data_IF_459007511160
#
_entry.id   IF_459007511160
#
_cell.length_a   1.000
_cell.length_b   1.000
_cell.length_c   1.000
_cell.angle_alpha   90.00
_cell.angle_beta   90.00
_cell.angle_gamma   90.00
#
_symmetry.space_group_name_H-M   'P 1'
#
loop_
_entity.id
_entity.type
_entity.pdbx_description
1 polymer ?
#
# COMPACT_ATOMS: atom_id res chain seq x y z
N UNK A 1 -6.47 1.23 -45.15
CA UNK A 1 -5.24 -0.20 -45.58
C UNK A 1 -4.23 0.53 -45.06
N UNK A 2 -3.26 0.43 -44.14
CA UNK A 2 -1.88 1.43 -43.65
C UNK A 2 -0.58 0.46 -44.53
N UNK A 3 -0.12 0.98 -45.38
CA UNK A 3 0.92 0.52 -46.87
C UNK A 3 2.13 1.26 -46.06
N UNK A 4 3.36 0.17 -45.43
CA UNK A 4 4.84 0.75 -45.20
C UNK A 4 5.25 0.12 -46.51
N UNK A 5 6.83 1.21 -46.42
CA UNK A 5 7.70 0.89 -47.25
C UNK A 5 8.58 -0.57 -46.77
N UNK A 6 8.94 -0.98 -47.50
CA UNK A 6 9.84 -2.75 -47.15
C UNK A 6 11.28 -1.87 -46.34
N UNK A 7 11.62 -0.77 -46.50
CA UNK A 7 12.97 -0.57 -45.62
C UNK A 7 12.26 -0.03 -44.38
N UNK A 8 11.18 0.60 -44.14
CA UNK A 8 10.08 0.55 -42.96
C UNK A 8 9.89 -0.06 -42.40
N UNK A 9 9.69 -1.72 -42.79
CA UNK A 9 9.30 -3.24 -42.72
C UNK A 9 9.61 -3.77 -41.99
N UNK A 10 11.55 -3.69 -42.95
CA UNK A 10 12.38 -4.51 -42.23
C UNK A 10 13.10 -4.00 -41.30
N UNK A 11 13.12 -2.51 -40.82
CA UNK A 11 13.49 -1.54 -39.56
C UNK A 11 12.88 -2.36 -38.30
N UNK A 12 11.34 -1.88 -38.52
CA UNK A 12 10.75 -2.73 -37.37
C UNK A 12 10.53 -4.31 -37.53
N UNK A 13 10.88 -4.84 -38.31
CA UNK A 13 10.63 -6.26 -38.11
C UNK A 13 11.97 -6.30 -37.44
N UNK A 14 12.99 -6.35 -37.73
CA UNK A 14 14.85 -6.20 -37.03
C UNK A 14 14.98 -5.64 -35.34
N UNK A 15 14.01 -4.46 -35.36
CA UNK A 15 13.71 -3.86 -33.77
C UNK A 15 12.88 -5.58 -32.80
N UNK A 16 11.77 -5.84 -33.80
CA UNK A 16 10.70 -6.91 -33.27
C UNK A 16 11.56 -7.65 -32.38
N UNK A 17 12.48 -8.44 -33.48
CA UNK A 17 13.12 -9.65 -33.23
C UNK A 17 14.22 -9.48 -32.05
N UNK A 18 15.07 -7.89 -32.04
CA UNK A 18 16.44 -7.84 -30.98
C UNK A 18 15.30 -7.79 -29.42
N UNK A 19 14.15 -6.84 -29.74
CA UNK A 19 13.44 -6.54 -28.16
C UNK A 19 12.72 -8.29 -28.07
N UNK A 20 12.50 -9.20 -28.62
CA UNK A 20 11.78 -10.56 -28.36
C UNK A 20 10.66 -10.60 -27.83
N UNK A 21 9.66 -9.15 -28.39
CA UNK A 21 8.21 -8.92 -28.49
C UNK A 21 7.27 -10.18 -28.36
N UNK A 22 7.62 -11.05 -29.35
CA UNK A 22 7.34 -12.66 -29.17
C UNK A 22 6.77 -12.84 -28.19
N UNK A 23 7.71 -12.67 -27.20
CA UNK A 23 7.76 -13.49 -25.81
C UNK A 23 6.53 -12.77 -24.20
N UNK A 24 6.31 -11.64 -24.88
CA UNK A 24 5.30 -10.78 -24.56
C UNK A 24 3.83 -11.11 -25.02
N UNK A 25 4.11 -12.08 -26.17
CA UNK A 25 2.33 -12.13 -26.39
C UNK A 25 2.05 -11.02 -28.01
N UNK A 26 3.07 -10.43 -28.47
CA UNK A 26 2.87 -9.25 -29.22
C UNK A 26 3.11 -10.10 -30.43
N UNK A 27 2.70 -9.69 -31.47
CA UNK A 27 2.73 -10.16 -32.96
C UNK A 27 3.13 -8.83 -33.59
N UNK A 28 4.59 -9.03 -35.23
CA UNK A 28 4.78 -7.85 -35.66
C UNK A 28 3.58 -7.15 -35.97
N UNK A 29 2.51 -7.12 -36.49
CA UNK A 29 1.48 -6.78 -36.96
C UNK A 29 0.87 -5.76 -36.05
N UNK A 30 0.61 -6.33 -34.74
CA UNK A 30 0.37 -5.57 -33.75
C UNK A 30 1.39 -4.25 -33.26
N UNK A 31 2.77 -5.39 -33.06
CA UNK A 31 4.08 -3.80 -32.95
C UNK A 31 3.94 -2.49 -33.54
N UNK A 32 3.96 -2.70 -34.80
CA UNK A 32 3.19 -1.73 -36.11
C UNK A 32 2.29 -0.93 -35.65
N UNK A 33 1.19 -1.59 -35.05
CA UNK A 33 0.43 -0.33 -34.89
C UNK A 33 0.61 0.40 -33.79
N UNK A 34 1.40 0.44 -32.69
CA UNK A 34 1.91 1.59 -31.85
C UNK A 34 3.22 0.99 -31.78
N UNK A 35 4.35 1.69 -32.38
CA UNK A 35 5.56 0.76 -31.68
C UNK A 35 6.17 1.41 -30.57
N UNK A 36 6.26 2.31 -30.12
CA UNK A 36 6.66 3.02 -28.86
C UNK A 36 5.83 2.51 -27.37
N UNK A 37 4.94 2.27 -27.41
CA UNK A 37 4.26 1.65 -26.98
C UNK A 37 4.53 0.04 -26.30
N UNK A 38 4.85 -0.82 -27.24
CA UNK A 38 5.42 -2.40 -27.37
C UNK A 38 6.80 -2.24 -26.67
N UNK A 39 7.68 -1.28 -27.52
CA UNK A 39 9.23 -0.89 -26.51
C UNK A 39 9.19 -1.17 -25.40
N UNK A 40 8.49 -0.04 -25.12
CA UNK A 40 8.31 0.10 -23.43
C UNK A 40 7.86 -1.39 -22.87
N UNK A 41 7.63 -2.20 -23.20
CA UNK A 41 7.46 -3.74 -22.68
C UNK A 41 8.57 -4.82 -23.17
N UNK A 42 9.70 -4.03 -23.67
CA UNK A 42 11.01 -4.68 -23.32
C UNK A 42 11.87 -4.47 -21.96
N UNK A 43 11.09 -3.41 -21.61
CA UNK A 43 12.00 -3.15 -20.23
C UNK A 43 10.98 -3.63 -19.05
N UNK A 44 10.36 -4.44 -19.53
CA UNK A 44 10.02 -4.86 -18.15
C UNK A 44 10.02 -6.41 -18.24
N UNK A 45 9.95 -7.24 -16.81
CA UNK A 45 10.38 -8.70 -16.97
C UNK A 45 9.67 -9.51 -18.08
N UNK A 46 10.31 -10.71 -18.64
CA UNK A 46 9.69 -11.34 -19.33
C UNK A 46 8.28 -11.83 -18.85
N UNK A 47 7.36 -12.13 -19.11
CA UNK A 47 6.43 -13.06 -18.50
C UNK A 47 7.05 -14.79 -18.45
N UNK A 48 6.57 -15.44 -17.31
CA UNK A 48 7.01 -16.50 -17.32
C UNK A 48 6.21 -17.33 -17.85
N UNK A 49 7.45 -18.39 -18.67
CA UNK A 49 6.86 -19.33 -19.85
C UNK A 49 5.87 -20.32 -18.77
N UNK A 50 5.18 -21.15 -19.67
CA UNK A 50 4.05 -21.53 -18.96
C UNK A 50 4.24 -22.86 -18.04
N UNK A 51 5.32 -23.40 -18.19
CA UNK A 51 5.81 -24.83 -17.09
C UNK A 51 6.42 -23.83 -15.68
N UNK A 52 6.90 -22.65 -15.97
CA UNK A 52 7.78 -21.62 -14.62
C UNK A 52 6.16 -21.46 -14.05
N UNK A 53 5.49 -20.84 -14.88
CA UNK A 53 3.81 -20.09 -14.47
C UNK A 53 3.40 -21.50 -13.71
N UNK A 54 3.16 -22.66 -14.42
CA UNK A 54 2.33 -23.95 -13.71
C UNK A 54 2.60 -24.49 -12.74
N UNK A 55 4.60 -24.14 -12.32
CA UNK A 55 5.39 -24.35 -11.12
C UNK A 55 4.68 -23.39 -9.75
N UNK A 56 4.50 -22.00 -10.29
CA UNK A 56 4.55 -21.03 -9.34
C UNK A 56 3.08 -21.47 -8.71
N UNK A 57 1.87 -21.67 -9.31
CA UNK A 57 0.59 -22.04 -9.35
C UNK A 57 0.51 -23.13 -8.12
N UNK A 58 1.42 -23.77 -8.53
CA UNK A 58 1.46 -25.31 -7.83
C UNK A 58 1.80 -25.12 -6.16
N UNK A 59 2.98 -23.62 -6.44
CA UNK A 59 3.80 -23.32 -4.57
C UNK A 59 2.42 -22.80 -4.41
N UNK A 60 1.90 -21.37 -4.82
CA UNK A 60 0.83 -20.97 -4.13
C UNK A 60 -0.58 -21.82 -3.84
N UNK A 61 -1.00 -22.77 -4.56
CA UNK A 61 -2.31 -23.95 -4.35
C UNK A 61 -1.35 -25.02 -2.68
N UNK A 62 -0.27 -24.85 -3.00
CA UNK A 62 0.31 -25.77 -1.68
C UNK A 62 0.37 -24.87 -0.54
N UNK A 63 0.82 -23.82 -0.73
CA UNK A 63 1.14 -22.53 0.42
C UNK A 63 -0.87 -21.92 1.18
N UNK A 64 -1.52 -22.28 0.16
CA UNK A 64 -2.98 -22.01 0.29
C UNK A 64 -3.98 -23.14 1.01
N UNK A 65 -3.73 -24.27 0.32
CA UNK A 65 -4.09 -25.60 1.19
C UNK A 65 -3.49 -25.84 2.18
N UNK A 66 -2.44 -25.40 2.75
CA UNK A 66 -1.54 -25.66 3.84
C UNK A 66 -1.10 -27.18 3.87
N UNK A 67 -0.82 -27.93 2.47
CA UNK A 67 -0.01 -28.61 2.10
C UNK A 67 1.66 -28.29 1.58
N UNK A 68 2.00 -27.32 2.02
CA UNK A 68 3.18 -26.09 1.70
C UNK A 68 4.27 -26.97 3.24
N UNK A 69 5.57 -28.04 2.51
CA UNK A 69 6.50 -28.46 3.62
C UNK A 69 7.30 -27.13 4.32
N UNK A 70 6.63 -26.77 6.01
CA UNK A 70 7.14 -26.07 6.96
C UNK A 70 8.45 -26.33 6.94
N UNK A 71 9.31 -25.66 6.60
CA UNK A 71 11.01 -25.83 7.07
C UNK A 71 11.19 -26.18 8.70
N UNK A 72 11.54 -27.12 8.69
CA UNK A 72 11.65 -27.29 10.60
C UNK A 72 12.03 -26.65 10.88
N UNK A 73 13.36 -25.25 10.75
CA UNK A 73 13.56 -24.27 11.46
C UNK A 73 11.98 -23.48 11.75
N UNK A 74 11.04 -23.49 11.40
CA UNK A 74 10.17 -22.74 11.80
C UNK A 74 9.12 -23.36 12.84
N UNK A 75 9.73 -24.40 13.18
CA UNK A 75 8.62 -24.91 14.49
C UNK A 75 9.65 -24.95 15.96
N UNK A 76 10.42 -24.18 15.89
CA UNK A 76 10.99 -23.66 17.17
C UNK A 76 10.27 -21.82 16.91
N UNK A 77 8.82 -21.91 17.35
CA UNK A 77 8.07 -20.83 17.75
C UNK A 77 8.27 -20.98 19.05
N UNK A 78 9.27 -20.02 19.38
CA UNK A 78 10.17 -19.70 21.29
C UNK A 78 8.43 -18.78 21.52
N UNK A 79 7.22 -18.64 20.58
CA UNK A 79 6.25 -17.91 21.19
C UNK A 79 5.68 -18.45 23.02
N UNK A 80 6.01 -17.06 23.94
CA UNK A 80 5.49 -17.66 25.07
C UNK A 80 4.04 -18.37 25.04
N UNK A 81 3.79 -19.26 25.86
CA UNK A 81 2.64 -19.68 26.72
C UNK A 81 1.73 -18.65 26.68
N UNK A 82 1.16 -17.96 25.58
CA UNK A 82 -0.24 -17.27 25.46
C UNK A 82 -1.63 -17.28 25.46
N UNK A 83 -2.05 -17.40 26.13
CA UNK A 83 -3.53 -17.89 26.41
C UNK A 83 -4.54 -16.29 25.91
N UNK A 84 -4.78 -16.66 24.57
CA UNK A 84 -5.63 -15.47 23.57
C UNK A 84 -6.82 -15.69 24.15
N UNK A 85 -7.59 -16.08 25.27
CA UNK A 85 -8.66 -15.94 26.38
C UNK A 85 -8.00 -14.79 26.97
N UNK A 86 -7.25 -14.51 28.03
CA UNK A 86 -6.36 -14.14 28.59
C UNK A 86 -6.27 -12.21 27.44
N UNK A 87 -5.56 -12.29 26.84
CA UNK A 87 -5.60 -11.18 25.55
C UNK A 87 -7.15 -10.87 25.32
N UNK A 88 -7.94 -10.95 25.01
CA UNK A 88 -9.43 -10.82 25.00
C UNK A 88 -10.11 -10.36 26.42
N UNK A 89 -9.84 -10.90 27.94
CA UNK A 89 -10.50 -10.61 28.49
C UNK A 89 -9.54 -9.13 28.89
N UNK A 90 -7.82 -9.10 28.90
CA UNK A 90 -7.74 -7.45 29.07
C UNK A 90 -7.93 -6.68 28.11
N UNK A 91 -8.41 -6.92 27.34
CA UNK A 91 -8.86 -6.10 25.87
C UNK A 91 -10.87 -5.60 26.44
N UNK A 92 -11.34 -6.54 27.08
CA UNK A 92 -12.41 -6.16 27.40
C UNK A 92 -12.48 -5.48 28.42
N UNK A 93 -11.47 -5.40 29.24
CA UNK A 93 -11.17 -4.78 30.68
C UNK A 93 -10.70 -3.38 30.39
N UNK A 94 -9.73 -3.23 29.15
CA UNK A 94 -9.25 -2.01 28.76
C UNK A 94 -10.31 -1.07 28.49
N UNK A 95 -11.75 -1.86 27.71
CA UNK A 95 -12.52 -0.94 26.80
C UNK A 95 -13.58 -0.83 27.72
N UNK A 96 -13.80 -1.26 29.08
CA UNK A 96 -14.71 -1.07 30.30
C UNK A 96 -14.03 0.30 30.60
N UNK A 97 -13.23 0.28 30.93
CA UNK A 97 -12.15 1.06 31.56
C UNK A 97 -12.18 2.27 30.95
N UNK A 98 -12.09 2.51 29.21
CA UNK A 98 -12.19 3.79 28.16
C UNK A 98 -13.47 4.36 28.45
N UNK A 99 -14.36 3.46 28.82
CA UNK A 99 -16.14 3.82 28.27
C UNK A 99 -16.14 4.36 29.70
N UNK A 100 -15.65 4.01 30.95
CA UNK A 100 -16.01 4.39 32.01
C UNK A 100 -15.24 5.88 32.45
N UNK A 101 -14.08 6.12 32.04
CA UNK A 101 -13.44 7.39 31.40
C UNK A 101 -14.37 8.28 31.16
N UNK A 102 -15.17 7.80 29.58
CA UNK A 102 -15.77 9.29 29.13
C UNK A 102 -17.12 8.94 29.26
N UNK A 103 -18.11 7.94 30.00
CA UNK A 103 -19.22 8.22 30.47
C UNK A 103 -19.37 9.47 31.35
N UNK A 104 -18.04 9.91 32.33
CA UNK A 104 -18.23 11.12 32.78
C UNK A 104 -18.21 12.28 32.16
N UNK A 105 -17.96 12.32 31.11
CA UNK A 105 -17.68 13.93 30.21
C UNK A 105 -19.24 14.17 29.80
N UNK A 106 -19.14 15.73 29.54
CA UNK A 106 -20.68 16.09 29.65
C UNK A 106 -20.69 15.85 27.89
N UNK A 107 -22.03 15.97 27.50
CA UNK A 107 -22.50 15.68 26.07
C UNK A 107 -23.21 16.99 25.51
N UNK A 108 -23.09 17.01 24.29
CA UNK A 108 -23.52 18.32 23.60
C UNK A 108 -24.12 17.50 22.52
N UNK A 109 -25.64 17.47 22.42
CA UNK A 109 -25.84 17.07 20.71
C UNK A 109 -25.87 15.61 20.97
N UNK A 110 -25.54 14.77 21.82
CA UNK A 110 -25.12 13.49 21.59
C UNK A 110 -23.36 13.21 21.34
N UNK A 111 -22.85 14.12 21.23
CA UNK A 111 -21.22 13.87 21.40
C UNK A 111 -20.59 14.67 22.68
N UNK A 112 -19.97 13.85 23.05
CA UNK A 112 -18.97 13.88 23.97
C UNK A 112 -17.52 15.30 23.95
N UNK A 113 -17.65 16.40 24.45
CA UNK A 113 -17.29 17.57 24.72
C UNK A 113 -16.16 17.26 25.95
N UNK A 114 -14.76 18.08 25.13
CA UNK A 114 -13.70 17.91 26.31
C UNK A 114 -13.83 19.17 26.76
N UNK A 115 -13.76 19.94 27.58
CA UNK A 115 -13.29 21.06 28.24
C UNK A 115 -12.12 21.58 27.73
N UNK A 116 -11.88 22.58 27.02
CA UNK A 116 -10.70 23.11 26.35
C UNK A 116 -10.11 24.27 27.82
N UNK A 117 -9.05 24.18 28.26
CA UNK A 117 -8.53 24.03 29.59
C UNK A 117 -8.16 25.87 28.66
N UNK A 118 -8.27 26.93 28.32
CA UNK A 118 -7.28 28.17 28.40
C UNK A 118 -7.03 28.23 29.83
N UNK A 119 -5.41 28.43 29.47
CA UNK A 119 -4.46 29.33 30.02
C UNK A 119 -5.27 30.63 29.90
N UNK A 120 -5.71 31.38 30.92
CA UNK A 120 -5.71 32.79 31.36
C UNK A 120 -4.51 33.24 31.24
N UNK A 121 -4.54 34.17 30.20
CA UNK A 121 -3.06 35.21 30.67
C UNK A 121 -3.36 36.20 31.47
N UNK A 122 -2.37 36.33 32.29
CA UNK A 122 -2.92 37.53 33.77
C UNK A 122 -2.79 38.81 32.52
N UNK A 123 -3.98 39.44 32.94
CA UNK A 123 -4.43 41.01 32.38
C UNK A 123 -3.21 41.21 32.61
N UNK A 124 -2.40 41.78 31.34
CA UNK A 124 -1.24 42.89 31.38
C UNK A 124 -1.53 44.12 32.00
N UNK A 125 -0.59 44.69 32.91
CA UNK A 125 -0.31 45.42 33.79
C UNK A 125 -0.55 47.01 33.31
N UNK A 126 -1.32 47.74 33.29
CA UNK A 126 -1.38 49.14 32.52
C UNK A 126 -0.79 50.17 33.32
N UNK A 127 0.51 49.75 32.81
CA UNK A 127 1.61 50.38 33.13
C UNK A 127 2.33 51.21 32.17
N UNK A 128 2.35 50.86 31.10
CA UNK A 128 2.42 51.19 29.98
C UNK A 128 1.95 52.74 29.39
N UNK A 129 3.02 54.01 29.93
CA UNK A 129 3.06 55.31 29.52
C UNK A 129 3.58 55.55 28.54
N UNK A 130 2.39 55.18 27.04
CA UNK A 130 2.79 55.70 25.70
C UNK A 130 2.12 57.38 25.81
N UNK A 131 2.98 58.55 26.01
CA UNK A 131 2.18 59.69 25.82
C UNK A 131 2.15 59.85 24.33
N UNK A 132 0.67 60.16 24.02
CA UNK A 132 0.35 60.24 22.11
C UNK A 132 0.68 61.66 22.17
N UNK A 133 2.01 61.80 21.14
CA UNK A 133 2.82 63.10 20.57
C UNK A 133 1.68 63.60 19.64
N UNK A 134 1.05 64.95 19.73
CA UNK A 134 0.60 65.89 19.26
C UNK A 134 -0.92 65.78 20.03
N UNK A 135 -1.10 66.54 20.64
CA UNK A 135 -2.57 67.05 21.11
C UNK A 135 -2.30 68.30 22.02
#
# INVERSE_FOLDING_TARGET
MTTYSDETLEQYADRFVQLRLSRHGVNLAQYLANPVQFERLALEPEPLLPAQQAAVLRIWQRWDTGLAEQPAAAQESSVPDWDWRDQLDRWRCETEQAERAVARMQQRNGAYVEPLHHHRHNARNRSANFAKRGA
#
